data_IF_687639909735
#
_entry.id   IF_687639909735
#
_cell.length_a   1.000
_cell.length_b   1.000
_cell.length_c   1.000
_cell.angle_alpha   90.00
_cell.angle_beta   90.00
_cell.angle_gamma   90.00
#
_symmetry.space_group_name_H-M   'P 1'
#
loop_
_entity.id
_entity.type
_entity.pdbx_description
1 polymer ?
#
# COMPACT_ATOMS: atom_id res chain seq x y z
N UNK A 1 16.43 15.58 57.71
CA UNK A 1 18.02 16.20 57.45
C UNK A 1 18.35 14.96 56.80
N UNK A 2 18.04 14.50 55.32
CA UNK A 2 18.73 15.21 54.35
C UNK A 2 18.38 14.76 53.40
N UNK A 3 17.85 15.70 51.98
CA UNK A 3 17.61 15.55 50.80
C UNK A 3 18.59 15.70 49.66
N UNK A 4 18.55 14.69 48.69
CA UNK A 4 17.73 14.59 47.73
C UNK A 4 19.06 14.47 46.52
N UNK A 5 18.36 13.82 45.41
CA UNK A 5 19.83 14.28 44.05
C UNK A 5 18.68 13.18 42.65
N UNK A 6 17.48 13.78 42.20
CA UNK A 6 17.03 12.83 41.10
C UNK A 6 18.00 13.57 39.97
N UNK A 7 18.98 12.42 39.16
CA UNK A 7 19.36 12.47 38.07
C UNK A 7 18.36 12.93 36.80
N UNK A 8 17.92 14.00 36.47
CA UNK A 8 17.85 14.32 35.34
C UNK A 8 18.22 13.38 34.08
N UNK A 9 17.45 13.11 33.42
CA UNK A 9 17.91 12.38 32.13
C UNK A 9 17.60 13.36 30.89
N UNK A 10 18.36 13.80 30.12
CA UNK A 10 18.87 15.05 29.52
C UNK A 10 17.54 14.14 28.02
N UNK A 11 17.16 15.13 27.82
CA UNK A 11 16.52 15.40 26.03
C UNK A 11 17.14 15.34 25.37
N UNK A 12 17.63 14.51 24.60
CA UNK A 12 18.43 14.78 23.38
C UNK A 12 17.16 15.06 22.35
N UNK A 13 17.32 16.26 22.26
CA UNK A 13 16.77 16.81 20.33
C UNK A 13 17.38 15.82 19.89
N UNK A 14 16.73 14.77 18.45
CA UNK A 14 16.85 14.28 17.21
C UNK A 14 16.80 15.89 16.41
N UNK A 15 17.92 15.83 15.99
CA UNK A 15 18.50 16.74 14.99
C UNK A 15 17.67 15.91 13.49
N UNK A 16 16.60 16.61 13.48
CA UNK A 16 15.83 16.13 11.91
C UNK A 16 16.83 16.98 11.05
N UNK A 17 17.77 16.40 10.16
CA UNK A 17 18.75 16.55 9.24
C UNK A 17 17.77 16.47 7.53
N UNK A 18 16.50 16.32 7.66
CA UNK A 18 15.44 16.71 6.55
C UNK A 18 14.15 17.45 6.73
N UNK A 19 14.44 18.72 6.78
CA UNK A 19 13.20 19.77 6.45
C UNK A 19 11.94 19.30 5.77
N UNK A 20 11.60 18.71 6.31
CA UNK A 20 10.03 18.07 5.75
C UNK A 20 9.11 19.12 7.23
N UNK A 21 8.22 20.15 6.54
CA UNK A 21 7.26 20.56 7.24
C UNK A 21 5.67 19.97 7.46
N UNK A 22 5.69 19.38 8.53
CA UNK A 22 4.45 18.54 8.97
C UNK A 22 3.32 19.73 8.94
N UNK A 23 2.55 19.22 7.36
CA UNK A 23 1.48 20.16 7.50
C UNK A 23 0.05 19.18 7.72
N UNK A 24 -0.19 20.44 8.97
CA UNK A 24 -1.51 19.20 9.60
C UNK A 24 -2.45 19.57 8.55
N UNK A 25 -2.62 18.02 7.73
CA UNK A 25 -3.63 18.28 7.12
C UNK A 25 -5.18 18.38 6.88
N UNK A 26 -5.46 19.30 6.79
CA UNK A 26 -6.85 19.29 7.25
C UNK A 26 -7.98 18.12 6.21
N UNK A 27 -8.25 17.38 6.98
CA UNK A 27 -9.72 16.35 6.01
C UNK A 27 -10.60 17.43 5.38
N UNK A 28 -9.63 17.40 4.12
CA UNK A 28 -11.20 17.99 2.98
C UNK A 28 -12.15 16.37 2.87
N UNK A 29 -13.74 16.67 3.06
CA UNK A 29 -14.63 15.98 2.81
C UNK A 29 -14.56 15.55 1.23
N UNK A 30 -13.92 15.92 0.37
CA UNK A 30 -13.93 15.80 -0.82
C UNK A 30 -12.49 14.97 -1.28
N UNK A 31 -11.55 14.64 -0.20
CA UNK A 31 -10.22 13.46 -0.67
C UNK A 31 -11.22 12.46 -1.37
N UNK A 32 -10.81 11.51 -2.35
CA UNK A 32 -10.87 10.76 -3.16
C UNK A 32 -9.63 9.93 -3.42
N UNK A 33 -9.61 8.59 -4.20
CA UNK A 33 -8.75 7.95 -3.69
C UNK A 33 -8.72 6.94 -5.29
N UNK A 34 -7.90 6.41 -5.70
CA UNK A 34 -7.31 5.71 -6.64
C UNK A 34 -7.08 4.26 -6.52
N UNK A 35 -7.99 3.06 -6.71
CA UNK A 35 -7.72 2.09 -6.74
C UNK A 35 -6.51 1.35 -7.78
N UNK A 36 -5.65 0.48 -7.19
CA UNK A 36 -4.81 0.28 -8.13
C UNK A 36 -4.87 -1.65 -8.06
N UNK A 37 -5.60 -2.25 -8.61
CA UNK A 37 -5.96 -3.97 -8.92
C UNK A 37 -4.71 -4.16 -9.60
N UNK A 38 -3.84 -5.55 -9.20
CA UNK A 38 -2.96 -6.05 -9.02
C UNK A 38 -3.99 -7.54 -10.16
N UNK A 39 -3.57 -7.72 -11.49
CA UNK A 39 -4.17 -8.97 -11.90
C UNK A 39 -3.19 -10.02 -12.73
N UNK A 40 -3.14 -10.93 -12.50
CA UNK A 40 -2.56 -12.08 -13.49
C UNK A 40 -3.43 -12.97 -13.44
N UNK A 41 -3.79 -13.48 -14.81
CA UNK A 41 -4.55 -14.55 -15.84
C UNK A 41 -6.03 -14.84 -14.58
N UNK A 42 -6.71 -14.23 -14.23
CA UNK A 42 -7.85 -14.28 -13.27
C UNK A 42 -8.76 -13.21 -13.97
N UNK A 43 -9.07 -13.23 -15.12
CA UNK A 43 -10.36 -12.47 -16.26
C UNK A 43 -11.68 -12.09 -14.76
N UNK A 44 -11.58 -13.32 -14.40
CA UNK A 44 -13.14 -13.01 -13.39
C UNK A 44 -13.25 -13.10 -12.03
N UNK A 45 -12.00 -12.84 -11.32
CA UNK A 45 -11.31 -11.95 -9.99
C UNK A 45 -11.45 -10.48 -10.08
N UNK A 46 -10.74 -10.26 -11.79
CA UNK A 46 -10.76 -8.71 -12.40
C UNK A 46 -12.23 -8.38 -12.27
N UNK A 47 -13.09 -8.67 -12.69
CA UNK A 47 -14.39 -8.05 -13.35
C UNK A 47 -15.35 -7.76 -12.23
N UNK A 48 -15.18 -9.08 -10.91
CA UNK A 48 -15.14 -9.13 -9.49
C UNK A 48 -15.09 -7.80 -8.92
N UNK A 49 -13.92 -7.59 -8.87
CA UNK A 49 -12.97 -6.84 -8.20
C UNK A 49 -13.36 -5.07 -8.52
N UNK A 50 -13.42 -4.92 -10.01
CA UNK A 50 -13.70 -4.01 -11.12
C UNK A 50 -15.15 -3.29 -10.64
N UNK A 51 -15.76 -4.12 -10.75
CA UNK A 51 -17.36 -4.33 -10.28
C UNK A 51 -17.76 -4.15 -9.17
N UNK A 52 -16.92 -4.26 -7.82
CA UNK A 52 -17.07 -4.07 -6.59
C UNK A 52 -16.13 -2.62 -6.06
N UNK A 53 -15.16 -2.22 -6.30
CA UNK A 53 -14.19 -1.32 -6.28
C UNK A 53 -15.15 0.25 -6.70
N UNK A 54 -15.56 0.27 -7.89
CA UNK A 54 -15.88 1.46 -9.24
C UNK A 54 -17.39 1.60 -8.20
N UNK A 55 -18.02 0.88 -7.59
CA UNK A 55 -19.34 1.47 -6.47
C UNK A 55 -19.36 2.07 -5.06
N UNK A 56 -17.85 2.01 -4.29
CA UNK A 56 -17.29 2.35 -3.03
C UNK A 56 -16.96 4.02 -3.65
N UNK A 57 -17.43 4.50 -2.63
CA UNK A 57 -17.67 6.04 -2.33
C UNK A 57 -15.91 6.40 -2.13
N UNK A 58 -15.66 7.44 -2.70
CA UNK A 58 -14.78 8.39 -2.73
C UNK A 58 -13.52 7.96 -3.83
N UNK A 59 -14.05 6.31 -4.56
CA UNK A 59 -13.02 6.19 -5.82
C UNK A 59 -13.17 7.25 -6.74
N UNK A 60 -12.22 7.62 -6.98
CA UNK A 60 -11.45 8.49 -8.93
C UNK A 60 -11.56 7.97 -9.98
N UNK A 61 -10.43 6.77 -9.66
CA UNK A 61 -10.03 6.01 -10.62
C UNK A 61 -9.81 4.58 -10.25
N UNK A 62 -10.18 4.06 -11.19
CA UNK A 62 -10.03 2.05 -11.24
C UNK A 62 -8.74 2.41 -12.44
N UNK A 63 -7.55 1.69 -11.75
CA UNK A 63 -5.80 1.02 -12.62
C UNK A 63 -6.20 0.07 -12.67
N UNK A 64 -5.62 -0.70 -13.73
CA UNK A 64 -5.81 -1.94 -13.33
C UNK A 64 -4.40 -1.95 -14.05
N UNK A 65 -3.34 -2.91 -13.29
CA UNK A 65 -1.73 -3.25 -13.81
C UNK A 65 -2.06 -4.40 -14.30
N UNK A 66 -1.78 -4.54 -15.64
CA UNK A 66 -2.32 -5.88 -16.86
C UNK A 66 -0.88 -6.10 -16.76
N UNK A 67 -0.62 -7.22 -16.07
CA UNK A 67 1.11 -7.74 -16.28
C UNK A 67 0.58 -9.03 -17.04
N UNK A 68 -0.58 -9.59 -17.13
CA UNK A 68 -0.97 -11.13 -17.66
C UNK A 68 0.10 -11.50 -19.11
N UNK A 69 0.46 -10.37 -20.20
CA UNK A 69 0.73 -11.06 -21.52
C UNK A 69 1.21 -8.88 -21.70
N UNK A 70 2.00 -9.21 -22.80
CA UNK A 70 2.18 -8.03 -23.56
C UNK A 70 0.67 -7.83 -24.55
N UNK A 71 0.02 -8.49 -24.66
CA UNK A 71 -0.97 -8.60 -25.30
C UNK A 71 -2.18 -7.42 -24.59
N UNK A 72 -3.24 -6.53 -25.28
CA UNK A 72 -4.35 -5.60 -24.20
C UNK A 72 -5.20 -6.86 -23.80
N UNK A 73 -6.06 -6.49 -22.87
CA UNK A 73 -7.47 -7.39 -22.63
C UNK A 73 -8.31 -7.58 -23.68
N UNK A 74 -8.91 -8.64 -24.04
CA UNK A 74 -9.56 -9.15 -24.71
C UNK A 74 -10.94 -7.84 -24.86
N UNK A 75 -11.24 -7.27 -26.06
CA UNK A 75 -12.46 -6.59 -25.94
C UNK A 75 -13.10 -6.70 -25.82
N UNK A 76 -14.03 -8.09 -25.60
CA UNK A 76 -14.75 -8.63 -24.50
C UNK A 76 -14.70 -7.91 -22.99
N UNK A 77 -13.47 -8.24 -22.67
CA UNK A 77 -12.90 -8.27 -20.89
C UNK A 77 -12.95 -6.88 -20.73
N UNK A 78 -12.67 -6.48 -21.92
CA UNK A 78 -12.66 -4.39 -21.51
C UNK A 78 -13.84 -3.73 -21.45
N UNK A 79 -14.64 -4.44 -22.81
CA UNK A 79 -16.07 -4.05 -22.53
C UNK A 79 -16.61 -3.85 -21.26
N UNK A 80 -16.66 -5.57 -20.34
CA UNK A 80 -17.34 -5.63 -19.19
C UNK A 80 -16.76 -4.57 -18.07
N UNK A 81 -15.51 -4.38 -17.97
CA UNK A 81 -14.83 -3.60 -16.93
C UNK A 81 -15.50 -1.86 -17.32
N UNK A 82 -15.27 -1.50 -18.37
CA UNK A 82 -15.96 -0.59 -19.19
C UNK A 82 -17.31 0.18 -18.47
N UNK A 83 -17.95 -1.24 -18.63
CA UNK A 83 -20.02 -1.30 -18.22
C UNK A 83 -19.99 -1.37 -17.05
N UNK A 84 -18.98 -2.16 -16.05
CA UNK A 84 -19.21 -1.27 -14.89
C UNK A 84 -18.87 -0.29 -13.95
N UNK A 85 -17.30 0.23 -14.75
CA UNK A 85 -17.18 1.45 -14.39
C UNK A 85 -18.52 2.58 -14.64
N UNK A 86 -18.23 2.62 -16.30
CA UNK A 86 -19.81 3.34 -16.21
C UNK A 86 -21.08 3.50 -15.74
N UNK A 87 -21.71 2.11 -15.31
CA UNK A 87 -22.96 1.88 -14.35
C UNK A 87 -22.25 2.67 -12.98
N UNK A 88 -21.35 2.35 -12.26
CA UNK A 88 -21.28 3.32 -10.95
C UNK A 88 -20.98 4.73 -11.22
N UNK A 89 -20.32 5.12 -12.27
CA UNK A 89 -20.40 6.62 -12.84
C UNK A 89 -21.62 7.27 -12.70
N UNK A 90 -22.93 6.72 -13.36
CA UNK A 90 -24.17 7.08 -13.22
C UNK A 90 -24.65 7.40 -11.60
N UNK A 91 -23.98 6.67 -11.02
CA UNK A 91 -24.69 6.91 -9.91
C UNK A 91 -23.81 7.61 -8.69
N UNK A 92 -22.66 7.78 -9.06
CA UNK A 92 -21.11 8.90 -8.29
C UNK A 92 -21.83 10.13 -8.43
N UNK A 93 -21.68 11.38 -7.78
CA UNK A 93 -21.46 12.45 -8.17
C UNK A 93 -20.43 13.11 -9.21
N UNK A 94 -19.68 11.91 -9.57
CA UNK A 94 -18.61 12.17 -10.56
C UNK A 94 -17.97 11.47 -11.35
N UNK A 95 -17.19 11.67 -12.49
CA UNK A 95 -17.27 10.23 -13.73
C UNK A 95 -15.76 9.32 -12.78
N UNK A 96 -16.09 7.95 -12.78
CA UNK A 96 -15.03 7.95 -12.40
C UNK A 96 -13.99 7.22 -13.35
N UNK A 97 -12.18 7.09 -13.83
CA UNK A 97 -12.00 7.08 -14.80
C UNK A 97 -11.50 5.36 -14.25
N UNK A 98 -11.17 4.76 -15.96
CA UNK A 98 -11.19 3.27 -15.73
C UNK A 98 -9.70 3.50 -16.71
N UNK A 99 -8.48 3.17 -16.38
CA UNK A 99 -7.40 2.89 -17.36
C UNK A 99 -6.00 1.66 -16.78
N UNK A 100 -6.08 0.75 -18.02
CA UNK A 100 -5.25 -0.25 -17.99
C UNK A 100 -3.86 0.15 -18.40
N UNK A 101 -2.90 -0.33 -16.92
CA UNK A 101 -1.66 0.47 -17.26
C UNK A 101 -0.84 -1.28 -17.82
N UNK A 102 -0.30 -1.83 -19.05
CA UNK A 102 -0.02 -2.34 -19.83
C UNK A 102 1.57 -1.93 -19.30
N UNK A 103 1.92 -3.25 -18.89
CA UNK A 103 3.79 -3.43 -18.22
C UNK A 103 4.42 -4.87 -19.78
N UNK A 104 5.51 -4.38 -20.26
CA UNK A 104 5.80 -5.43 -20.98
C UNK A 104 6.95 -6.91 -20.25
N UNK A 105 6.86 -6.62 -18.67
CA UNK A 105 7.60 -7.45 -17.85
C UNK A 105 6.89 -7.99 -16.85
N UNK A 106 7.03 -9.57 -16.84
CA UNK A 106 6.48 -10.39 -15.91
C UNK A 106 6.87 -10.34 -14.36
N UNK A 107 6.49 -9.03 -13.98
CA UNK A 107 7.38 -8.54 -12.89
C UNK A 107 6.61 -7.92 -11.72
N UNK A 108 6.91 -8.42 -10.53
CA UNK A 108 5.90 -7.79 -9.24
C UNK A 108 5.79 -6.49 -9.20
N UNK A 109 7.24 -6.00 -9.53
CA UNK A 109 8.09 -4.67 -9.49
C UNK A 109 6.64 -3.99 -10.31
N UNK A 110 6.27 -3.89 -11.31
CA UNK A 110 5.73 -3.11 -12.20
C UNK A 110 4.43 -2.86 -11.25
N UNK A 111 3.73 -3.27 -10.88
CA UNK A 111 2.44 -2.62 -9.64
C UNK A 111 3.10 -1.32 -9.13
N UNK A 112 4.11 -0.74 -9.16
CA UNK A 112 4.71 0.40 -8.56
C UNK A 112 5.47 1.39 -9.33
N UNK A 113 5.27 0.93 -10.83
CA UNK A 113 5.77 1.72 -11.72
C UNK A 113 4.84 3.19 -11.71
N UNK A 114 5.63 4.53 -11.81
CA UNK A 114 5.03 5.12 -11.30
C UNK A 114 3.62 5.85 -12.54
N UNK A 115 2.42 6.10 -11.83
CA UNK A 115 1.49 6.57 -12.88
C UNK A 115 1.02 7.45 -12.73
N UNK A 116 1.00 7.90 -14.32
CA UNK A 116 0.52 9.11 -14.82
C UNK A 116 -0.66 9.63 -14.74
N UNK A 117 -1.45 10.73 -14.92
CA UNK A 117 -2.54 11.38 -14.81
C UNK A 117 -3.51 11.05 -13.34
N UNK A 118 -2.57 10.46 -12.88
CA UNK A 118 -3.39 10.34 -11.47
C UNK A 118 -3.66 11.82 -10.45
N UNK A 119 -5.32 12.16 -10.25
CA UNK A 119 -5.56 13.29 -9.85
C UNK A 119 -5.60 13.35 -8.42
N UNK A 120 -5.53 11.47 -7.75
CA UNK A 120 -5.57 11.62 -6.38
C UNK A 120 -4.19 11.18 -5.83
N UNK A 121 -4.36 11.50 -4.56
CA UNK A 121 -2.99 11.55 -3.28
C UNK A 121 -3.07 9.78 -2.92
N UNK A 122 -4.22 9.51 -2.43
CA UNK A 122 -4.04 8.22 -2.35
C UNK A 122 -4.33 7.41 -3.19
N UNK A 123 -3.37 5.88 -3.17
CA UNK A 123 -3.62 4.65 -3.72
C UNK A 123 -4.14 3.69 -2.93
N UNK A 124 -5.16 3.29 -3.11
CA UNK A 124 -5.40 1.78 -2.50
C UNK A 124 -5.26 0.78 -3.14
N UNK A 125 -4.33 0.33 -2.88
CA UNK A 125 -3.56 -1.20 -3.84
C UNK A 125 -3.91 -2.54 -3.50
N UNK A 126 -4.35 -3.02 -3.82
CA UNK A 126 -5.22 -4.45 -4.23
C UNK A 126 -4.71 -5.48 -4.85
N UNK A 127 -4.40 -6.71 -4.88
CA UNK A 127 -4.67 -7.80 -5.56
C UNK A 127 -6.07 -8.20 -6.06
N UNK A 128 -6.54 -8.66 -7.24
CA UNK A 128 -7.82 -8.93 -7.87
C UNK A 128 -8.55 -9.98 -6.89
N UNK A 129 -8.19 -11.23 -5.65
CA UNK A 129 -8.30 -12.26 -4.88
C UNK A 129 -8.49 -11.19 -3.94
N UNK A 130 -8.54 -9.95 -3.30
CA UNK A 130 -9.24 -9.78 -2.10
C UNK A 130 -10.05 -8.49 -2.54
N UNK A 131 -11.21 -8.65 -1.35
CA UNK A 131 -12.80 -7.57 -1.48
C UNK A 131 -12.65 -7.24 -0.33
N UNK A 132 -12.74 -5.92 -0.23
CA UNK A 132 -12.84 -5.26 0.95
C UNK A 132 -13.92 -4.42 1.20
N UNK A 133 -15.19 -4.36 1.82
CA UNK A 133 -16.42 -4.04 1.89
C UNK A 133 -16.46 -2.89 1.95
N UNK A 134 -17.07 -1.85 0.81
CA UNK A 134 -16.84 -0.09 1.09
C UNK A 134 -16.99 0.56 2.20
N UNK A 135 -17.56 0.53 3.50
CA UNK A 135 -17.49 1.25 4.32
C UNK A 135 -16.29 0.48 5.63
N UNK A 136 -16.05 -0.45 5.15
CA UNK A 136 -14.53 -1.06 5.46
C UNK A 136 -13.36 0.07 5.30
N UNK A 137 -13.56 -0.09 3.72
CA UNK A 137 -12.62 0.58 2.60
C UNK A 137 -12.65 2.08 2.79
N UNK A 138 -13.72 2.80 3.43
CA UNK A 138 -13.99 4.18 3.87
C UNK A 138 -13.26 4.41 5.47
N UNK A 139 -13.17 3.47 6.01
CA UNK A 139 -12.93 3.63 7.44
C UNK A 139 -11.71 4.28 7.44
N UNK A 140 -10.52 2.91 6.17
CA UNK A 140 -9.39 3.20 6.42
C UNK A 140 -8.74 4.34 5.74
N UNK A 141 -9.42 4.49 4.49
CA UNK A 141 -9.41 5.41 3.78
C UNK A 141 -9.87 6.70 4.73
N UNK A 142 -10.42 6.99 5.77
CA UNK A 142 -10.05 8.27 6.79
C UNK A 142 -8.77 8.10 6.88
N UNK A 143 -8.53 6.66 7.83
CA UNK A 143 -7.71 6.63 8.67
C UNK A 143 -6.20 7.42 7.84
N UNK A 144 -5.82 6.34 6.91
CA UNK A 144 -5.23 7.07 5.82
C UNK A 144 -5.44 8.84 5.59
N UNK A 145 -6.26 9.03 5.30
CA UNK A 145 -6.40 10.91 5.34
C UNK A 145 -5.64 11.66 6.59
N UNK A 146 -5.54 10.94 7.72
CA UNK A 146 -5.25 11.50 9.06
C UNK A 146 -3.65 11.30 8.83
N UNK A 147 -2.94 10.72 8.46
CA UNK A 147 -1.90 9.85 8.42
C UNK A 147 -0.99 9.40 6.94
N UNK A 148 -1.30 10.22 6.22
CA UNK A 148 -0.74 10.26 4.40
C UNK A 148 0.74 9.95 4.38
N UNK A 149 1.39 9.70 5.46
CA UNK A 149 2.54 9.89 5.03
C UNK A 149 2.56 7.72 5.69
N UNK A 150 2.12 7.20 6.12
CA UNK A 150 2.24 6.15 6.85
C UNK A 150 1.57 5.23 5.30
N UNK A 151 1.89 4.04 5.74
CA UNK A 151 0.83 2.86 5.02
C UNK A 151 -0.09 1.80 5.80
N UNK A 152 -1.15 2.11 5.29
CA UNK A 152 -2.63 1.95 6.08
C UNK A 152 -3.83 0.82 5.71
N UNK A 153 -3.34 -0.63 5.94
CA UNK A 153 -4.04 -1.79 5.72
C UNK A 153 -4.38 -2.71 6.75
N UNK A 154 -4.93 -3.74 5.64
CA UNK A 154 -6.08 -4.92 6.29
C UNK A 154 -4.85 -5.77 6.74
N UNK A 155 -3.58 -6.26 6.49
CA UNK A 155 -2.71 -7.50 6.04
C UNK A 155 -1.52 -7.20 7.12
N UNK A 156 -1.72 -6.87 8.15
CA UNK A 156 -0.41 -6.80 8.99
C UNK A 156 0.44 -8.02 9.03
N UNK A 157 1.76 -7.54 9.23
CA UNK A 157 2.90 -8.93 9.41
C UNK A 157 3.78 -8.34 10.04
N UNK A 158 4.70 -8.98 11.23
CA UNK A 158 5.87 -8.81 11.67
C UNK A 158 7.06 -9.52 10.88
N UNK A 159 7.99 -8.82 11.66
CA UNK A 159 9.56 -9.38 11.76
C UNK A 159 9.94 -9.56 13.43
N UNK A 160 10.87 -10.34 13.29
CA UNK A 160 12.15 -10.40 14.89
C UNK A 160 12.97 -10.89 14.51
N UNK A 161 14.01 -10.71 15.20
CA UNK A 161 15.80 -11.16 15.52
C UNK A 161 15.46 -12.70 15.74
N UNK A 162 16.29 -13.66 14.97
CA UNK A 162 16.39 -15.17 15.01
C UNK A 162 17.14 -15.43 16.25
N UNK A 163 18.33 -14.46 16.70
CA UNK A 163 19.13 -14.44 17.80
C UNK A 163 20.02 -13.57 17.45
N UNK A 164 20.65 -12.77 18.46
CA UNK A 164 21.82 -11.84 18.43
C UNK A 164 23.22 -13.16 18.41
N UNK A 165 23.69 -13.16 17.24
CA UNK A 165 24.67 -14.40 16.71
C UNK A 165 25.77 -13.43 17.80
N UNK A 166 26.61 -13.50 18.17
CA UNK A 166 27.80 -12.98 18.79
C UNK A 166 29.06 -12.89 17.81
N UNK A 167 28.95 -13.45 16.93
CA UNK A 167 30.19 -13.93 15.90
C UNK A 167 29.77 -12.61 14.21
N UNK A 168 30.19 -11.71 14.25
CA UNK A 168 30.47 -11.18 12.82
C UNK A 168 29.52 -11.14 12.26
N UNK A 169 28.40 -12.02 11.90
CA UNK A 169 27.00 -12.06 10.68
C UNK A 169 26.56 -10.98 11.19
N UNK A 170 26.08 -10.70 9.64
CA UNK A 170 24.74 -9.81 9.97
C UNK A 170 23.48 -10.16 11.06
N UNK A 171 22.62 -9.44 11.07
CA UNK A 171 21.35 -9.79 11.97
C UNK A 171 20.32 -10.72 11.07
N UNK A 172 19.96 -11.64 11.34
CA UNK A 172 19.19 -12.54 10.66
C UNK A 172 18.08 -12.58 11.02
N UNK A 173 17.08 -11.79 10.31
CA UNK A 173 15.28 -11.40 10.86
C UNK A 173 14.65 -12.33 10.36
N UNK A 174 14.00 -12.91 11.05
CA UNK A 174 12.34 -14.28 10.48
C UNK A 174 11.19 -13.21 9.84
N UNK A 175 10.48 -13.30 9.27
CA UNK A 175 9.36 -13.00 8.60
C UNK A 175 8.13 -13.60 9.48
N UNK A 176 6.78 -13.52 10.05
CA UNK A 176 5.69 -13.57 10.56
C UNK A 176 4.79 -13.06 10.17
N UNK A 177 3.98 -14.34 10.03
CA UNK A 177 2.36 -14.15 9.38
C UNK A 177 2.07 -13.80 10.48
N UNK A 178 0.08 -13.70 10.13
CA UNK A 178 -1.15 -13.69 10.95
C UNK A 178 -1.02 -14.51 12.50
N UNK A 179 -0.59 -15.23 12.71
CA UNK A 179 -0.28 -16.35 13.99
C UNK A 179 0.25 -15.36 14.94
N UNK A 180 1.73 -15.19 14.25
CA UNK A 180 2.99 -14.43 14.87
C UNK A 180 2.22 -12.55 15.64
N UNK A 181 1.40 -12.36 14.27
CA UNK A 181 0.84 -10.68 14.91
C UNK A 181 -0.04 -10.84 16.22
N UNK A 182 -0.95 -11.95 15.92
CA UNK A 182 -1.69 -12.52 16.48
C UNK A 182 -1.39 -12.72 18.23
N UNK A 183 -0.28 -13.88 18.18
CA UNK A 183 0.41 -14.33 19.22
C UNK A 183 1.22 -12.81 20.62
N UNK A 184 1.77 -12.44 19.56
CA UNK A 184 2.59 -11.18 20.04
C UNK A 184 1.73 -9.46 20.47
N UNK A 185 0.66 -9.63 19.50
CA UNK A 185 0.37 -8.49 19.79
C UNK A 185 0.70 -7.48 18.95
N UNK A 186 1.54 -7.67 18.06
CA UNK A 186 2.74 -6.88 17.03
C UNK A 186 2.36 -6.97 15.87
N UNK A 187 2.96 -5.87 15.29
CA UNK A 187 3.14 -5.34 13.72
C UNK A 187 4.40 -4.76 13.75
N UNK A 188 5.01 -4.73 12.24
CA UNK A 188 6.39 -3.95 11.65
C UNK A 188 5.76 -3.79 10.37
N UNK A 189 4.91 -4.46 9.52
CA UNK A 189 5.12 -4.32 8.49
C UNK A 189 2.96 -4.48 8.02
N UNK A 190 3.06 -3.71 6.97
CA UNK A 190 1.18 -3.76 6.72
C UNK A 190 1.93 -4.13 5.30
N UNK A 191 0.95 -4.84 4.35
CA UNK A 191 1.62 -5.34 3.11
C UNK A 191 0.49 -4.87 2.24
N UNK A 192 0.87 -3.99 0.93
CA UNK A 192 0.56 -3.57 -0.14
C UNK A 192 -0.42 -4.55 -0.67
N UNK A 193 -0.18 -5.18 -0.60
CA UNK A 193 -2.03 -6.62 -1.23
C UNK A 193 -3.03 -6.00 -0.60
N UNK A 194 -3.07 -5.11 0.32
CA UNK A 194 -4.55 -4.64 0.85
C UNK A 194 -4.50 -3.43 1.47
N UNK A 195 -3.70 -2.10 1.14
CA UNK A 195 -3.38 -0.99 1.99
C UNK A 195 -3.22 0.17 1.08
N UNK A 196 -3.58 1.02 1.59
CA UNK A 196 -3.88 2.79 1.24
C UNK A 196 -2.21 3.14 1.22
N UNK A 197 -1.75 4.16 0.44
CA UNK A 197 -0.56 4.71 0.77
C UNK A 197 -0.64 5.79 -0.44
N UNK A 198 0.24 6.75 0.15
CA UNK A 198 0.66 8.10 -0.56
C UNK A 198 1.48 7.93 -2.62
N UNK A 199 0.75 8.52 -3.35
CA UNK A 199 1.10 7.98 -4.73
C UNK A 199 2.58 8.52 -4.88
N UNK A 200 3.44 9.12 -4.22
CA UNK A 200 4.56 9.58 -4.10
C UNK A 200 5.55 8.02 -3.86
N UNK A 201 4.76 7.21 -3.23
CA UNK A 201 6.03 5.79 -2.93
C UNK A 201 5.79 5.15 -4.30
N UNK A 202 5.12 5.30 -5.47
CA UNK A 202 5.83 4.89 -6.58
C UNK A 202 6.80 5.40 -7.09
N UNK A 203 6.63 6.20 -7.32
CA UNK A 203 8.14 6.75 -7.77
C UNK A 203 9.25 6.72 -6.87
N UNK A 204 9.22 6.65 -5.46
CA UNK A 204 10.52 6.48 -4.47
C UNK A 204 10.59 4.79 -4.99
N UNK A 205 9.72 3.61 -4.97
CA UNK A 205 9.98 2.56 -5.20
C UNK A 205 10.35 2.18 -6.79
N UNK A 206 10.20 2.87 -7.19
CA UNK A 206 10.48 2.70 -8.88
C UNK A 206 12.10 3.33 -9.08
N UNK A 207 12.36 4.72 -8.44
CA UNK A 207 13.05 5.57 -9.27
C UNK A 207 14.30 5.83 -8.03
N UNK A 208 14.37 5.48 -6.79
CA UNK A 208 14.70 5.99 -5.52
C UNK A 208 15.33 4.76 -5.15
N UNK A 209 14.41 3.86 -4.85
CA UNK A 209 14.66 2.49 -4.31
C UNK A 209 16.10 1.75 -4.60
N UNK A 210 16.88 1.43 -4.41
CA UNK A 210 18.60 0.51 -4.90
C UNK A 210 17.69 -0.60 -5.74
N UNK A 211 18.44 -0.95 -6.65
CA UNK A 211 18.29 -1.60 -8.15
C UNK A 211 18.29 -2.82 -7.54
N UNK A 212 19.11 -3.00 -6.42
CA UNK A 212 19.62 -4.86 -5.93
C UNK A 212 18.23 -5.21 -4.83
N UNK A 213 17.61 -4.03 -5.04
CA UNK A 213 16.08 -4.35 -4.05
C UNK A 213 14.82 -5.37 -4.92
N UNK A 214 14.83 -4.36 -5.72
CA UNK A 214 13.81 -4.67 -7.17
C UNK A 214 14.10 -5.83 -7.92
N UNK A 215 15.62 -5.85 -8.11
CA UNK A 215 16.28 -7.17 -8.72
C UNK A 215 16.30 -8.35 -7.82
N UNK A 216 16.39 -8.64 -6.05
CA UNK A 216 16.11 -9.50 -5.55
C UNK A 216 14.27 -9.88 -5.70
N UNK A 217 13.58 -9.02 -5.68
CA UNK A 217 12.02 -9.08 -5.70
C UNK A 217 11.29 -9.57 -7.13
N UNK A 218 12.18 -9.32 -8.66
CA UNK A 218 11.75 -9.63 -9.81
C UNK A 218 12.71 -12.06 -9.67
N UNK A 219 13.95 -11.81 -8.61
CA UNK A 219 14.59 -13.52 -8.93
C UNK A 219 13.56 -14.17 -8.48
N UNK A 220 13.25 -13.59 -6.46
CA UNK A 220 12.47 -14.05 -5.99
C UNK A 220 10.75 -14.36 -6.50
N UNK A 221 10.60 -13.48 -7.50
CA UNK A 221 8.85 -13.71 -7.57
C UNK A 221 8.37 -13.21 -6.65
N UNK A 222 8.44 -12.87 -5.55
CA UNK A 222 7.63 -12.13 -4.44
C UNK A 222 8.41 -11.08 -3.65
N UNK A 223 7.89 -10.86 -2.59
CA UNK A 223 8.57 -9.90 -1.24
C UNK A 223 8.45 -8.16 -2.23
N UNK A 224 7.67 -7.65 -2.90
CA UNK A 224 7.41 -6.39 -3.42
C UNK A 224 6.68 -5.85 -2.66
N UNK A 225 5.63 -6.15 -1.54
CA UNK A 225 4.79 -5.77 -0.66
C UNK A 225 5.51 -5.44 0.93
N UNK A 226 6.55 -6.62 1.04
CA UNK A 226 7.48 -6.33 1.86
C UNK A 226 8.49 -5.35 1.51
N UNK A 227 8.98 -4.81 0.31
CA UNK A 227 10.23 -3.90 0.15
C UNK A 227 9.03 -2.46 -0.08
N UNK A 228 8.16 -2.05 -0.48
CA UNK A 228 7.48 -1.28 -0.04
C UNK A 228 6.92 -0.62 1.16
N UNK A 229 6.81 -1.87 1.94
CA UNK A 229 6.46 -1.51 3.93
C UNK A 229 7.96 -0.95 4.04
N UNK A 230 9.23 -0.66 4.10
CA UNK A 230 10.41 -0.76 4.28
C UNK A 230 10.95 0.16 3.68
N UNK A 231 10.55 0.58 2.54
CA UNK A 231 10.63 1.74 1.74
C UNK A 231 10.12 3.04 2.31
N UNK A 232 8.28 2.73 3.18
CA UNK A 232 7.73 4.07 3.67
C UNK A 232 8.20 3.63 4.98
N UNK A 233 8.95 2.87 5.64
CA UNK A 233 8.98 2.85 7.05
C UNK A 233 10.58 3.87 7.13
N UNK A 234 11.06 3.33 6.14
CA UNK A 234 12.32 4.35 5.91
C UNK A 234 13.00 5.51 5.56
N UNK A 235 11.83 6.13 4.70
CA UNK A 235 11.60 7.53 4.34
C UNK A 235 10.69 8.06 5.37
N UNK A 236 9.69 7.62 6.09
CA UNK A 236 9.06 8.17 7.07
C UNK A 236 9.60 8.32 8.47
N UNK A 237 10.29 7.21 8.86
CA UNK A 237 10.62 6.71 10.57
C UNK A 237 9.52 6.80 10.99
N UNK A 238 8.04 6.80 10.24
CA UNK A 238 6.75 6.07 11.25
C UNK A 238 6.47 4.79 10.89
N UNK A 239 5.63 4.01 11.64
CA UNK A 239 5.09 2.78 11.49
C UNK A 239 4.15 2.76 10.87
N UNK A 240 3.67 1.21 10.23
CA UNK A 240 2.38 1.21 9.40
C UNK A 240 0.96 1.36 10.13
N UNK A 241 0.05 1.23 9.71
CA UNK A 241 -1.77 1.59 10.37
C UNK A 241 -1.95 0.44 10.06
N UNK A 242 -2.29 -0.85 10.95
CA UNK A 242 -3.31 -1.79 10.82
C UNK A 242 -4.99 -1.29 11.20
N UNK A 243 -5.31 -1.60 9.95
CA UNK A 243 -7.37 -1.62 9.98
C UNK A 243 -7.65 -2.77 10.32
N UNK A 244 -8.23 -2.75 11.87
CA UNK A 244 -9.05 -4.31 11.22
C UNK A 244 -10.29 -4.26 10.60
N UNK A 245 -10.68 -4.94 9.51
CA UNK A 245 -11.47 -4.85 8.69
C UNK A 245 -12.51 -6.34 7.97
N UNK A 246 -10.88 -7.03 7.51
CA UNK A 246 -11.15 -8.62 6.82
C UNK A 246 -10.81 -9.47 7.66
N UNK A 247 -11.79 -10.61 7.68
CA UNK A 247 -11.78 -11.79 8.06
C UNK A 247 -11.11 -12.59 7.56
N UNK A 248 -10.06 -13.18 7.27
CA UNK A 248 -9.36 -14.18 7.06
C UNK A 248 -9.71 -15.85 7.45
#
# INVERSE_FOLDING_TARGET
MTKGSHGRLRNRKVSSIMGWHHHIYKLDSQERFTVLINTWRRPDLLKKSVQHYSFCPNVDAIRVVWSESKEPPSDTLFSVLLSSVKAASRKSTHNIKLKIDMHDEDNLNTRFKPLDDLATNGIFSVDDDVVVPCETLGLAFNVWSSAQDSMVGFVPRMHWLQSETQDRELPRYLYGGWWSVWWTGTYSMVLSKCAFFHRKYLDLYSNHMPGQIRDYVTQERNCEDIAMSFLVANATGGPPIWVKGISY
#
